data_IF_134359558360
#
_entry.id   IF_134359558360
#
_cell.length_a   1.000
_cell.length_b   1.000
_cell.length_c   1.000
_cell.angle_alpha   90.00
_cell.angle_beta   90.00
_cell.angle_gamma   90.00
#
_symmetry.space_group_name_H-M   'P 1'
#
loop_
_entity.id
_entity.type
_entity.pdbx_description
1 polymer ?
#
# COMPACT_ATOMS: atom_id res chain seq x y z
N UNK A 1 -31.49 0.24 -23.99
CA UNK A 1 -31.03 -1.54 -23.68
C UNK A 1 -29.69 -1.21 -23.60
N UNK A 2 -28.81 -1.46 -22.30
CA UNK A 2 -27.45 -1.10 -22.33
C UNK A 2 -26.67 -1.79 -23.14
N UNK A 3 -26.26 -1.45 -24.59
CA UNK A 3 -25.40 -2.90 -25.27
C UNK A 3 -24.65 -3.21 -24.56
N UNK A 4 -23.92 -4.71 -24.31
CA UNK A 4 -23.13 -5.60 -23.69
C UNK A 4 -21.97 -5.17 -24.32
N UNK A 5 -20.60 -5.14 -23.61
CA UNK A 5 -19.54 -4.48 -23.55
C UNK A 5 -18.78 -5.14 -24.89
N UNK A 6 -18.63 -4.30 -25.77
CA UNK A 6 -17.60 -5.14 -26.88
C UNK A 6 -16.43 -6.21 -26.34
N UNK A 7 -15.73 -5.98 -25.49
CA UNK A 7 -14.77 -7.07 -24.89
C UNK A 7 -15.04 -8.07 -24.05
N UNK A 8 -16.51 -8.45 -23.54
CA UNK A 8 -16.81 -9.74 -23.32
C UNK A 8 -17.89 -10.29 -23.29
N UNK A 9 -18.96 -9.09 -23.98
CA UNK A 9 -20.29 -10.06 -24.46
C UNK A 9 -21.01 -9.59 -23.27
N UNK A 10 -20.80 -8.96 -22.47
CA UNK A 10 -21.49 -9.04 -20.92
C UNK A 10 -21.10 -10.24 -19.94
N UNK A 11 -20.43 -10.70 -20.52
CA UNK A 11 -19.79 -11.93 -19.44
C UNK A 11 -19.06 -11.47 -18.14
N UNK A 12 -18.35 -10.17 -18.91
CA UNK A 12 -17.24 -9.64 -17.50
C UNK A 12 -15.63 -10.50 -17.63
N UNK A 13 -15.54 -10.95 -18.66
CA UNK A 13 -14.31 -11.96 -19.07
C UNK A 13 -13.78 -12.04 -20.52
N UNK A 14 -12.78 -11.74 -20.39
CA UNK A 14 -12.03 -11.62 -21.90
C UNK A 14 -11.22 -12.84 -21.82
N UNK A 15 -11.49 -14.14 -23.13
CA UNK A 15 -10.70 -14.96 -23.57
C UNK A 15 -9.39 -14.73 -24.19
N UNK A 16 -7.90 -15.19 -23.76
CA UNK A 16 -6.61 -14.71 -24.07
C UNK A 16 -6.00 -16.09 -25.23
N UNK A 17 -6.72 -17.22 -25.02
CA UNK A 17 -6.37 -18.40 -25.78
C UNK A 17 -6.25 -19.25 -24.93
N UNK A 18 -5.16 -18.46 -23.99
CA UNK A 18 -4.47 -19.60 -22.46
C UNK A 18 -4.95 -18.98 -21.16
N UNK A 19 -5.54 -18.22 -21.29
CA UNK A 19 -6.51 -17.87 -19.76
C UNK A 19 -7.24 -16.93 -20.14
N UNK A 20 -8.34 -17.00 -19.48
CA UNK A 20 -9.57 -15.76 -18.92
C UNK A 20 -9.20 -14.84 -17.90
N UNK A 21 -9.28 -13.84 -18.63
CA UNK A 21 -9.12 -12.69 -17.92
C UNK A 21 -10.27 -11.68 -17.37
N UNK A 22 -10.24 -10.67 -16.59
CA UNK A 22 -11.39 -9.80 -16.23
C UNK A 22 -11.10 -9.13 -16.96
N UNK A 23 -12.76 -8.51 -17.71
CA UNK A 23 -13.24 -7.97 -18.30
C UNK A 23 -12.67 -6.49 -17.73
N UNK A 24 -12.59 -5.18 -18.87
CA UNK A 24 -12.12 -4.10 -17.78
C UNK A 24 -14.08 -3.43 -17.73
N UNK A 25 -14.71 -3.73 -18.33
CA UNK A 25 -16.42 -3.25 -18.15
C UNK A 25 -16.38 -3.67 -16.46
N UNK A 26 -16.34 -4.94 -15.84
CA UNK A 26 -16.36 -5.20 -14.79
C UNK A 26 -16.10 -3.64 -13.65
N UNK A 27 -15.24 -2.81 -14.54
CA UNK A 27 -14.50 -1.53 -13.57
C UNK A 27 -15.19 -0.86 -13.72
N UNK A 28 -16.45 -0.47 -14.82
CA UNK A 28 -16.42 0.97 -15.54
C UNK A 28 -17.98 1.30 -14.60
N UNK A 29 -18.36 0.95 -13.59
CA UNK A 29 -19.42 1.26 -12.47
C UNK A 29 -18.79 2.38 -11.30
N UNK A 30 -17.40 1.82 -11.31
CA UNK A 30 -16.86 1.78 -9.56
C UNK A 30 -15.44 2.96 -10.69
N UNK A 31 -15.56 4.16 -10.11
CA UNK A 31 -14.08 4.58 -9.97
C UNK A 31 -13.39 3.59 -8.44
N UNK A 32 -11.96 3.47 -8.78
CA UNK A 32 -11.30 2.23 -8.89
C UNK A 32 -10.69 2.90 -7.62
N UNK A 33 -10.10 4.10 -8.09
CA UNK A 33 -9.46 5.17 -6.81
C UNK A 33 -10.08 6.06 -5.79
N UNK A 34 -11.28 5.81 -6.17
CA UNK A 34 -12.08 6.65 -5.09
C UNK A 34 -12.50 5.56 -3.77
N UNK A 35 -12.87 4.21 -4.58
CA UNK A 35 -13.06 2.66 -4.10
C UNK A 35 -11.69 2.58 -2.50
N UNK A 36 -10.54 2.67 -3.18
CA UNK A 36 -9.27 2.12 -2.61
C UNK A 36 -8.91 2.92 -1.97
N UNK A 37 -9.85 4.31 -1.59
CA UNK A 37 -8.81 5.48 -1.01
C UNK A 37 -7.71 5.88 -1.80
N UNK A 38 -7.47 5.68 -3.13
CA UNK A 38 -6.37 6.46 -3.37
C UNK A 38 -6.53 8.47 -3.85
N UNK A 39 -5.71 9.04 -3.58
CA UNK A 39 -5.72 10.25 -3.88
C UNK A 39 -5.72 10.54 -5.14
N UNK A 40 -6.52 11.72 -5.91
CA UNK A 40 -6.99 11.88 -7.25
C UNK A 40 -5.18 11.76 -8.28
N UNK A 41 -4.18 12.63 -7.29
CA UNK A 41 -3.04 12.57 -8.11
C UNK A 41 -2.65 11.12 -8.47
N UNK A 42 -3.13 10.30 -7.81
CA UNK A 42 -2.41 8.91 -8.29
C UNK A 42 -3.30 8.21 -8.96
N UNK A 43 -4.40 8.57 -9.11
CA UNK A 43 -5.43 8.22 -10.19
C UNK A 43 -4.93 7.12 -11.45
N UNK A 44 -4.18 7.97 -12.21
CA UNK A 44 -3.83 7.76 -13.33
C UNK A 44 -2.75 6.55 -13.13
N UNK A 45 -2.02 6.31 -12.09
CA UNK A 45 -0.91 5.86 -11.91
C UNK A 45 -1.26 4.15 -12.08
N UNK A 46 -0.15 3.52 -13.00
CA UNK A 46 -0.34 2.23 -13.19
C UNK A 46 0.74 1.50 -13.27
N UNK A 47 1.39 0.40 -13.75
CA UNK A 47 2.70 -0.61 -13.85
C UNK A 47 2.99 0.07 -14.77
N UNK A 48 2.63 0.32 -16.08
CA UNK A 48 2.86 0.13 -17.57
C UNK A 48 3.37 1.82 -17.94
N UNK A 49 2.51 2.75 -16.90
CA UNK A 49 3.05 4.31 -16.85
C UNK A 49 4.34 4.02 -16.07
N UNK A 50 5.00 3.30 -15.41
CA UNK A 50 6.20 3.82 -14.13
C UNK A 50 7.61 3.33 -15.37
N UNK A 51 8.09 4.50 -14.84
CA UNK A 51 9.84 4.56 -16.20
C UNK A 51 10.69 4.28 -15.05
N UNK A 52 11.47 3.27 -14.81
CA UNK A 52 12.58 2.73 -13.51
C UNK A 52 13.95 3.88 -14.83
N UNK A 53 14.31 4.65 -13.41
CA UNK A 53 15.71 5.40 -14.03
C UNK A 53 16.80 4.62 -13.40
N UNK A 54 16.56 3.99 -12.48
CA UNK A 54 17.99 3.25 -12.51
C UNK A 54 18.03 2.01 -11.82
N UNK A 55 18.58 0.83 -11.42
CA UNK A 55 18.70 -1.03 -11.93
C UNK A 55 17.33 -0.79 -10.03
N UNK A 56 17.97 -0.57 -9.25
CA UNK A 56 17.33 -0.35 -7.96
C UNK A 56 15.76 0.23 -8.52
N UNK A 57 15.51 0.92 -8.87
CA UNK A 57 13.94 0.93 -8.93
C UNK A 57 13.10 -0.13 -10.55
N UNK A 58 14.79 -0.18 -10.94
CA UNK A 58 13.55 -1.88 -12.01
C UNK A 58 13.85 -2.87 -11.02
N UNK A 59 14.43 -3.37 -10.14
CA UNK A 59 14.16 -4.58 -9.39
C UNK A 59 12.93 -4.46 -8.49
N UNK A 60 12.93 -3.22 -8.08
CA UNK A 60 11.40 -2.63 -7.13
C UNK A 60 10.17 -3.38 -7.78
N UNK A 61 10.56 -2.71 -9.19
CA UNK A 61 9.17 -2.49 -10.07
C UNK A 61 9.00 -4.46 -10.32
N UNK A 62 9.87 -4.90 -10.63
CA UNK A 62 9.64 -6.63 -11.08
C UNK A 62 9.25 -7.26 -9.25
N UNK A 63 9.88 -6.84 -8.40
CA UNK A 63 9.40 -7.44 -7.46
C UNK A 63 7.77 -7.36 -6.78
N UNK A 64 7.61 -5.14 -7.16
CA UNK A 64 6.30 -5.08 -6.74
C UNK A 64 4.69 -5.88 -7.73
N UNK A 65 5.73 -6.29 -8.99
CA UNK A 65 4.46 -6.75 -9.99
C UNK A 65 4.50 -8.52 -9.64
N UNK A 66 5.01 -8.89 -9.40
CA UNK A 66 5.46 -9.95 -8.61
C UNK A 66 4.65 -10.19 -7.26
N UNK A 67 4.73 -9.34 -6.11
CA UNK A 67 3.93 -9.63 -5.47
C UNK A 67 2.43 -9.21 -5.72
N UNK A 68 1.97 -8.29 -6.52
CA UNK A 68 0.67 -7.99 -6.81
C UNK A 68 -0.07 -9.11 -7.35
N UNK A 69 0.40 -9.80 -8.24
CA UNK A 69 0.18 -10.94 -9.00
C UNK A 69 0.19 -12.66 -8.17
N UNK A 70 0.83 -12.64 -7.05
CA UNK A 70 0.88 -13.87 -6.37
C UNK A 70 0.31 -13.28 -4.82
N UNK A 71 0.03 -12.13 -4.85
CA UNK A 71 -0.70 -11.39 -3.28
C UNK A 71 -1.83 -12.78 -2.92
N UNK A 72 -1.58 -13.14 -1.63
CA UNK A 72 -2.28 -13.99 -0.88
C UNK A 72 -2.93 -13.28 0.46
N UNK A 73 -4.09 -13.10 1.02
CA UNK A 73 -4.21 -12.05 2.10
C UNK A 73 -3.92 -12.85 3.29
N UNK A 74 -3.87 -14.02 3.38
CA UNK A 74 -3.66 -15.30 4.22
C UNK A 74 -2.11 -15.08 4.76
N UNK A 75 -1.66 -14.76 3.98
CA UNK A 75 0.40 -14.69 3.90
C UNK A 75 0.76 -13.99 5.26
N UNK A 76 0.11 -12.67 5.00
CA UNK A 76 0.30 -11.65 5.77
C UNK A 76 1.76 -10.84 5.45
N UNK A 77 2.02 -11.15 3.96
CA UNK A 77 3.54 -10.41 3.70
C UNK A 77 2.94 -9.25 3.21
N UNK A 78 3.88 -8.37 3.13
CA UNK A 78 3.71 -6.96 2.66
C UNK A 78 4.96 -6.24 2.05
N UNK A 79 5.32 -5.61 1.86
CA UNK A 79 6.40 -4.46 1.01
C UNK A 79 6.49 -3.32 1.95
N UNK A 80 8.06 -2.76 1.86
CA UNK A 80 8.75 -1.82 2.78
C UNK A 80 9.51 -0.94 1.16
N UNK A 81 8.45 -0.18 0.67
CA UNK A 81 9.46 1.03 -0.27
C UNK A 81 10.07 2.18 0.44
N UNK A 82 11.04 1.75 0.14
CA UNK A 82 12.48 2.92 1.19
C UNK A 82 13.07 3.73 -0.27
N UNK A 83 13.56 5.15 0.18
CA UNK A 83 13.99 5.97 -1.14
C UNK A 83 14.20 7.39 -0.63
N UNK A 84 14.96 7.90 -1.15
CA UNK A 84 14.31 9.73 -0.98
C UNK A 84 12.99 10.14 -1.71
N UNK A 85 12.98 11.53 -1.42
CA UNK A 85 11.40 11.66 -2.15
C UNK A 85 11.37 11.82 -3.92
N UNK A 86 10.43 11.64 -4.34
CA UNK A 86 10.30 11.36 -6.17
C UNK A 86 10.86 10.73 -6.57
N UNK A 87 11.17 9.44 -5.94
CA UNK A 87 11.88 7.95 -6.52
C UNK A 87 10.61 6.97 -6.56
N UNK A 88 9.58 7.48 -6.78
CA UNK A 88 8.47 6.11 -6.99
C UNK A 88 7.64 5.77 -6.52
N UNK A 89 8.09 5.50 -5.14
CA UNK A 89 7.55 4.54 -4.23
C UNK A 89 6.04 4.58 -3.84
N UNK A 90 5.52 6.13 -3.58
CA UNK A 90 3.87 5.83 -4.00
C UNK A 90 3.13 4.92 -4.78
N UNK A 91 3.94 5.66 -6.35
CA UNK A 91 3.45 4.91 -7.33
C UNK A 91 3.45 3.35 -7.78
N UNK A 92 4.33 3.04 -7.14
CA UNK A 92 4.47 1.25 -7.01
C UNK A 92 3.77 1.17 -5.65
N UNK A 93 3.76 1.37 -4.82
CA UNK A 93 2.26 0.89 -3.47
C UNK A 93 1.40 1.23 -4.28
N UNK A 94 0.39 2.24 -5.03
CA UNK A 94 -0.61 2.55 -5.61
C UNK A 94 -0.91 1.25 -7.05
N UNK A 95 -0.09 1.07 -8.01
CA UNK A 95 -0.04 0.59 -8.70
C UNK A 95 -0.57 -1.23 -7.89
N UNK A 96 0.45 -1.93 -6.64
CA UNK A 96 0.19 -2.87 -6.26
C UNK A 96 -1.13 -3.10 -6.11
N UNK A 97 -1.44 -1.81 -5.18
CA UNK A 97 -2.99 -1.87 -4.81
C UNK A 97 -4.37 -1.94 -5.82
N UNK A 98 -4.02 -1.55 -6.88
CA UNK A 98 -4.47 -1.38 -7.97
C UNK A 98 -4.75 -2.65 -8.41
N UNK A 99 -3.70 -3.33 -8.50
CA UNK A 99 -3.54 -4.79 -9.25
C UNK A 99 -4.31 -6.02 -8.57
N UNK A 100 -4.17 -5.61 -7.61
CA UNK A 100 -4.48 -6.92 -6.06
C UNK A 100 -6.37 -6.38 -6.57
N UNK A 101 -6.66 -5.57 -6.34
CA UNK A 101 -8.04 -5.34 -6.82
C UNK A 101 -8.65 -5.82 -7.96
N UNK A 102 -7.79 -5.13 -9.22
CA UNK A 102 -8.32 -6.11 -10.32
C UNK A 102 -7.85 -7.19 -10.65
N UNK A 103 -7.23 -8.01 -10.46
CA UNK A 103 -6.66 -8.88 -10.42
C UNK A 103 -7.44 -10.27 -9.44
N UNK A 104 -7.82 -9.98 -8.34
CA UNK A 104 -7.83 -11.53 -7.19
C UNK A 104 -9.07 -10.49 -6.53
N UNK A 105 -9.86 -9.23 -6.78
CA UNK A 105 -10.75 -8.65 -6.33
C UNK A 105 -11.07 -8.56 -4.44
N UNK A 106 -9.83 -8.62 -4.21
CA UNK A 106 -9.59 -7.94 -2.56
C UNK A 106 -9.44 -6.96 -2.46
N UNK A 107 -10.33 -6.12 -1.47
CA UNK A 107 -10.05 -4.59 -1.09
C UNK A 107 -9.10 -4.45 -0.81
N UNK A 108 -7.93 -3.65 -0.85
CA UNK A 108 -6.98 -3.28 0.04
C UNK A 108 -7.51 -1.39 0.22
N UNK A 109 -6.81 -0.61 1.38
CA UNK A 109 -7.18 0.83 1.27
C UNK A 109 -5.80 1.83 1.21
N UNK A 110 -5.78 2.66 0.90
CA UNK A 110 -4.50 3.67 0.40
C UNK A 110 -4.50 4.92 1.72
N UNK A 111 -4.04 5.14 2.49
CA UNK A 111 -4.12 6.09 3.48
C UNK A 111 -2.38 6.67 3.06
N UNK A 112 -2.63 8.05 3.07
CA UNK A 112 -1.68 9.20 3.77
C UNK A 112 -1.63 9.04 5.43
N UNK A 113 -0.30 8.32 5.95
CA UNK A 113 0.13 8.24 7.40
C UNK A 113 -0.71 9.04 7.70
N UNK A 114 -0.18 10.67 8.06
CA UNK A 114 -0.52 11.86 8.47
C UNK A 114 -2.21 11.98 8.77
N UNK A 115 -2.74 12.35 7.60
CA UNK A 115 -3.90 12.23 7.42
C UNK A 115 -5.21 11.18 7.66
N UNK A 116 -4.48 9.84 8.02
CA UNK A 116 -4.74 9.03 8.47
C UNK A 116 -4.97 9.03 9.58
N UNK A 117 -4.02 9.35 10.82
CA UNK A 117 -3.83 9.74 11.89
C UNK A 117 -4.60 11.27 12.22
N UNK A 118 -4.89 12.29 11.77
CA UNK A 118 -5.55 13.27 12.13
C UNK A 118 -7.12 13.17 11.36
N UNK A 119 -7.20 12.00 11.46
CA UNK A 119 -8.78 11.68 11.47
C UNK A 119 -9.05 10.76 12.09
N UNK A 120 -8.15 9.27 12.37
CA UNK A 120 -8.85 9.22 13.94
C UNK A 120 -8.69 10.05 14.75
N UNK A 121 -8.09 11.26 15.25
CA UNK A 121 -7.43 12.29 16.40
C UNK A 121 -9.61 13.07 16.30
N UNK A 122 -9.95 13.28 14.86
CA UNK A 122 -11.06 13.82 14.72
C UNK A 122 -12.14 13.19 14.96
N UNK A 123 -12.08 11.73 15.06
CA UNK A 123 -12.97 10.71 15.35
C UNK A 123 -13.37 10.59 17.05
N UNK A 124 -12.33 10.85 17.87
CA UNK A 124 -12.16 9.99 18.76
C UNK A 124 -12.84 10.16 20.23
N UNK A 125 -13.28 11.13 19.84
CA UNK A 125 -14.68 11.30 21.22
C UNK A 125 -15.93 10.71 20.84
N UNK A 126 -16.02 10.51 19.38
CA UNK A 126 -17.64 9.54 19.13
C UNK A 126 -16.52 8.34 18.93
N UNK A 127 -16.83 7.19 20.16
CA UNK A 127 -16.78 6.01 19.76
C UNK A 127 -16.68 5.26 19.15
N UNK A 128 -18.28 5.50 18.73
CA UNK A 128 -18.29 4.78 17.66
C UNK A 128 -17.61 5.08 15.98
N UNK A 129 -17.49 6.11 15.82
CA UNK A 129 -16.78 6.33 14.65
C UNK A 129 -15.26 5.83 14.59
N UNK A 130 -14.64 6.08 15.97
CA UNK A 130 -13.37 6.02 16.00
C UNK A 130 -13.15 4.18 16.13
N UNK A 131 -13.93 3.17 16.87
CA UNK A 131 -13.83 1.99 16.95
C UNK A 131 -14.11 1.20 15.18
N UNK A 132 -15.63 2.34 14.70
CA UNK A 132 -15.38 1.66 13.13
C UNK A 132 -13.98 1.70 11.89
N UNK A 133 -13.46 3.39 12.52
CA UNK A 133 -12.89 3.60 11.41
C UNK A 133 -11.32 2.65 11.80
N UNK A 134 -10.98 2.63 13.45
CA UNK A 134 -9.66 1.86 13.71
C UNK A 134 -9.95 0.21 13.29
N UNK A 135 -11.30 -0.39 13.61
CA UNK A 135 -11.20 -1.79 13.12
C UNK A 135 -10.97 -1.58 11.48
N UNK A 136 -11.69 -1.05 10.71
CA UNK A 136 -11.14 -1.30 9.07
C UNK A 136 -10.07 -0.84 9.08
N UNK A 137 -8.61 -0.25 9.66
CA UNK A 137 -7.60 0.24 9.21
C UNK A 137 -6.88 -1.41 10.04
N UNK A 138 -7.51 -2.18 11.19
CA UNK A 138 -6.67 -2.99 11.41
C UNK A 138 -6.98 -4.22 11.17
N UNK A 139 -8.15 -4.51 10.03
CA UNK A 139 -8.96 -5.50 9.54
C UNK A 139 -8.49 -5.73 8.38
N UNK A 140 -8.57 -4.65 7.34
CA UNK A 140 -8.65 -4.76 5.94
C UNK A 140 -7.27 -5.91 5.67
N UNK A 141 -7.89 -6.46 3.89
CA UNK A 141 -6.38 -7.47 4.02
C UNK A 141 -5.19 -6.72 3.22
N UNK A 142 -5.19 -5.77 2.64
CA UNK A 142 -4.39 -4.60 2.39
C UNK A 142 -4.12 -3.39 2.25
N UNK A 143 -3.36 -2.67 3.45
CA UNK A 143 -3.37 -1.62 3.64
C UNK A 143 -1.94 -0.80 3.04
N UNK A 144 -2.12 0.13 2.71
CA UNK A 144 -0.76 0.69 2.28
C UNK A 144 -0.59 2.43 3.26
N UNK A 145 0.19 2.25 3.92
CA UNK A 145 0.60 3.58 4.85
C UNK A 145 1.23 4.00 4.27
N UNK A 146 1.25 5.09 3.29
CA UNK A 146 2.18 6.03 2.52
C UNK A 146 2.74 7.24 3.66
N UNK A 147 4.12 7.70 3.41
CA UNK A 147 5.10 8.46 3.45
C UNK A 147 4.83 8.12 5.15
N UNK A 148 5.07 6.75 5.94
CA UNK A 148 5.25 6.35 7.17
C UNK A 148 6.65 6.77 8.12
N UNK A 149 5.96 8.28 9.24
CA UNK A 149 7.85 8.21 9.61
C UNK A 149 8.42 8.97 8.84
N UNK A 150 7.68 9.89 7.94
CA UNK A 150 8.54 10.83 7.20
C UNK A 150 8.90 12.36 8.32
N UNK A 151 8.44 12.38 9.39
CA UNK A 151 8.18 13.39 10.52
C UNK A 151 8.26 13.05 11.66
N UNK A 152 8.63 14.15 12.43
CA UNK A 152 8.49 13.39 14.28
C UNK A 152 7.26 13.22 14.82
N UNK A 153 6.82 11.94 15.02
CA UNK A 153 5.52 11.93 15.47
C UNK A 153 5.22 12.11 17.21
N UNK A 154 4.62 12.86 18.08
CA UNK A 154 3.86 12.34 18.86
C UNK A 154 3.46 11.48 19.31
N UNK A 155 3.60 11.04 20.66
CA UNK A 155 3.63 9.96 21.59
C UNK A 155 2.26 9.67 21.13
N UNK A 156 0.90 9.77 20.76
CA UNK A 156 -0.45 9.40 20.44
C UNK A 156 -0.55 8.80 19.33
N UNK A 157 0.39 9.73 18.21
CA UNK A 157 0.37 8.99 16.86
C UNK A 157 1.53 7.63 16.62
N UNK A 158 2.77 8.42 17.58
CA UNK A 158 3.42 6.84 18.18
C UNK A 158 2.47 5.23 18.41
N UNK A 159 2.12 5.57 19.33
CA UNK A 159 1.11 4.51 19.98
C UNK A 159 0.07 3.80 19.26
N UNK A 160 -0.71 4.46 18.06
CA UNK A 160 -1.94 4.27 17.17
C UNK A 160 -0.90 3.31 15.98
N UNK A 161 0.58 4.07 15.45
CA UNK A 161 0.72 3.63 14.61
C UNK A 161 1.34 1.86 15.20
N UNK A 162 2.19 1.93 16.64
CA UNK A 162 2.49 0.73 17.11
C UNK A 162 0.76 -0.54 17.51
N UNK A 163 -0.31 0.17 17.49
CA UNK A 163 -0.94 -1.15 17.50
C UNK A 163 -1.59 -1.22 16.07
N UNK A 164 -1.71 -0.54 15.68
CA UNK A 164 -1.92 -0.99 13.96
C UNK A 164 -1.43 -2.05 13.53
N UNK A 165 0.62 -1.59 13.34
CA UNK A 165 1.34 -2.51 12.63
C UNK A 165 1.21 -3.90 14.03
N UNK A 166 1.02 -3.96 15.08
CA UNK A 166 1.44 -4.74 15.64
C UNK A 166 0.14 -5.73 15.70
N UNK A 167 -1.02 -5.42 15.61
CA UNK A 167 -2.12 -6.25 15.28
C UNK A 167 -2.54 -6.83 13.99
N UNK A 168 -1.72 -5.84 12.80
CA UNK A 168 -1.70 -6.33 11.56
C UNK A 168 -0.45 -7.36 11.33
N UNK A 169 0.68 -7.31 12.32
CA UNK A 169 1.74 -8.39 12.65
C UNK A 169 1.00 -9.54 12.83
N UNK A 170 0.58 -9.77 13.97
CA UNK A 170 0.10 -10.66 14.65
C UNK A 170 -1.35 -11.57 14.01
N UNK A 171 -1.84 -10.55 13.15
CA UNK A 171 -3.24 -11.14 12.78
C UNK A 171 -3.25 -11.36 11.14
N UNK A 172 -1.84 -11.73 10.69
CA UNK A 172 -1.25 -11.97 9.69
C UNK A 172 -1.89 -10.65 8.35
N UNK A 173 -1.69 -9.71 8.45
CA UNK A 173 -2.82 -8.80 7.71
C UNK A 173 -1.53 -8.21 6.94
N UNK A 174 -1.36 -7.73 5.91
CA UNK A 174 -0.86 -7.39 4.66
C UNK A 174 -0.72 -5.99 4.86
N UNK A 175 0.67 -5.34 4.69
CA UNK A 175 1.05 -3.68 4.80
C UNK A 175 1.55 -3.34 3.85
N UNK A 176 1.29 -2.53 2.85
CA UNK A 176 2.52 -1.88 2.33
C UNK A 176 2.45 -1.04 2.90
N UNK A 177 3.87 -0.54 3.02
CA UNK A 177 4.45 0.81 3.85
C UNK A 177 5.24 1.71 2.40
N UNK A 178 5.48 2.71 2.53
CA UNK A 178 6.55 3.66 1.83
C UNK A 178 7.03 4.73 3.56
N UNK A 179 7.93 4.90 2.67
CA UNK A 179 8.88 5.89 3.89
C UNK A 179 10.37 6.58 3.21
N UNK A 180 9.99 7.66 3.58
CA UNK A 180 11.06 8.74 3.02
C UNK A 180 12.46 8.53 3.57
N UNK A 181 13.51 8.76 3.56
CA UNK A 181 14.65 8.56 4.11
C UNK A 181 16.08 9.89 3.24
N UNK A 182 15.93 10.61 4.00
CA UNK A 182 17.26 11.56 3.76
C UNK A 182 18.68 11.04 3.47
N UNK A 183 19.13 10.91 2.40
CA UNK A 183 20.67 10.60 2.12
C UNK A 183 21.26 10.90 2.72
N UNK A 184 21.57 11.13 3.86
CA UNK A 184 22.84 11.33 4.71
C UNK A 184 23.75 10.17 5.41
N UNK A 185 23.85 9.76 4.69
CA UNK A 185 24.75 8.40 4.38
C UNK A 185 24.40 7.08 4.42
N UNK A 186 25.02 6.19 3.23
CA UNK A 186 24.32 5.44 2.68
C UNK A 186 24.76 3.54 3.60
N UNK A 187 24.42 3.71 5.03
CA UNK A 187 24.40 2.65 5.95
C UNK A 187 22.99 2.38 5.85
N UNK A 188 22.82 0.75 5.92
CA UNK A 188 21.85 0.25 5.82
C UNK A 188 21.35 0.51 7.40
N UNK A 189 22.23 0.26 8.05
CA UNK A 189 22.00 0.38 9.40
C UNK A 189 21.70 1.88 10.14
N UNK A 190 22.54 2.76 9.67
CA UNK A 190 21.77 4.28 9.78
C UNK A 190 20.50 4.43 9.29
N UNK A 191 19.37 3.39 8.32
CA UNK A 191 18.16 3.63 7.97
C UNK A 191 17.52 3.12 8.61
N UNK A 192 18.10 1.72 9.59
CA UNK A 192 16.97 1.20 10.16
C UNK A 192 17.48 2.33 11.85
N UNK A 193 18.26 2.14 11.69
CA UNK A 193 18.15 3.49 13.48
C UNK A 193 17.29 4.82 13.18
N UNK A 194 16.90 5.44 11.79
CA UNK A 194 16.42 6.48 11.71
C UNK A 194 14.79 6.31 11.41
N UNK A 195 14.44 4.94 11.14
CA UNK A 195 12.88 4.26 11.47
C UNK A 195 12.80 3.97 12.80
N UNK A 196 14.07 3.36 13.71
CA UNK A 196 13.66 3.37 15.18
C UNK A 196 13.66 4.25 15.65
N UNK A 197 14.23 5.80 15.81
CA UNK A 197 14.03 7.25 15.90
C UNK A 197 13.07 7.45 16.14
N UNK A 198 12.24 6.81 15.16
CA UNK A 198 10.54 7.77 14.52
C UNK A 198 9.62 6.74 15.50
N UNK A 199 9.99 5.52 15.32
CA UNK A 199 8.77 3.88 15.74
C UNK A 199 9.91 3.30 16.85
N UNK A 200 9.18 2.56 17.74
CA UNK A 200 10.02 1.99 18.97
C UNK A 200 10.56 0.65 17.78
N UNK A 201 11.69 0.08 18.42
CA UNK A 201 12.52 -0.69 17.87
C UNK A 201 11.63 -2.09 17.35
N UNK A 202 10.61 -2.34 18.21
CA UNK A 202 10.23 -3.59 18.56
C UNK A 202 8.67 -3.29 16.98
N UNK A 203 8.44 -2.35 16.91
CA UNK A 203 7.24 -1.84 15.26
C UNK A 203 8.30 -2.30 14.59
N UNK A 204 9.86 -1.70 14.54
CA UNK A 204 10.85 -1.60 12.73
C UNK A 204 10.77 -3.47 13.24
N UNK A 205 11.18 -3.82 13.91
CA UNK A 205 11.49 -5.42 13.78
C UNK A 205 10.27 -6.42 13.16
N UNK A 206 8.89 -5.88 13.57
CA UNK A 206 7.70 -6.38 13.06
C UNK A 206 7.59 -6.18 11.86
N UNK A 207 7.75 -4.70 11.17
CA UNK A 207 7.91 -4.56 9.98
C UNK A 207 8.90 -5.46 9.09
N UNK A 208 10.18 -5.38 9.48
CA UNK A 208 11.00 -6.16 8.68
C UNK A 208 10.65 -7.73 8.99
N UNK A 209 10.41 -8.36 9.64
CA UNK A 209 9.61 -9.55 9.76
C UNK A 209 8.55 -9.52 8.74
N UNK A 210 8.00 -9.07 8.33
CA UNK A 210 6.74 -9.55 7.83
C UNK A 210 6.61 -8.75 6.00
N UNK A 211 7.39 -7.57 5.76
CA UNK A 211 7.45 -6.59 4.74
C UNK A 211 8.63 -7.11 4.20
N UNK A 212 9.13 -7.78 2.41
CA UNK A 212 10.33 -7.29 1.84
C UNK A 212 10.55 -5.70 1.99
N UNK A 213 11.70 -5.56 2.31
CA UNK A 213 12.29 -4.24 1.94
C UNK A 213 12.89 -4.00 0.54
N UNK A 214 12.42 -3.13 -0.24
CA UNK A 214 12.56 -2.25 -1.71
C UNK A 214 13.10 -1.06 -1.50
N UNK A 215 14.63 -0.89 -2.28
CA UNK A 215 15.23 0.12 -2.01
C UNK A 215 14.84 0.90 -3.35
N UNK A 216 14.78 2.11 -3.55
CA UNK A 216 14.87 2.87 -4.63
C UNK A 216 15.56 3.67 -4.80
N UNK A 217 16.69 3.46 -4.90
CA UNK A 217 17.84 4.66 -5.01
C UNK A 217 18.13 5.19 -6.23
N UNK A 218 18.71 6.26 -6.64
CA UNK A 218 19.16 6.69 -7.62
C UNK A 218 20.27 5.97 -8.67
#
# INVERSE_FOLDING_TARGET
MAEDCPACGGTGFVDKGHSVELCSCRFQSVDIAKYLHIPPRFSAVEFENYVPISPSQSQALKTCISYAYSFEPTEGKGLTLLGPPHMGKTHLAVCVLKTVYRNKRIRGLFFDTKDMLFKLKSVMEDNGRYTKFMNLLLRIPLLVLDDLGSERLSDWQREMITHIISYRYNYMKSTIITTNYALRKLDEKEVAKTIEDRLSEAVVSKIYQMNTTLYLLP
#
